data_IF_468929470285
#
_entry.id   IF_468929470285
#
_cell.length_a   1.000
_cell.length_b   1.000
_cell.length_c   1.000
_cell.angle_alpha   90.00
_cell.angle_beta   90.00
_cell.angle_gamma   90.00
#
_symmetry.space_group_name_H-M   'P 1'
#
loop_
_entity.id
_entity.type
_entity.pdbx_description
1 polymer ?
#
# COMPACT_ATOMS: atom_id res chain seq x y z
N UNK A 1 -23.27 -9.67 -1.77
CA UNK A 1 -23.16 -9.82 -0.37
C UNK A 1 -21.90 -9.22 0.33
N UNK A 2 -20.82 -10.36 0.31
CA UNK A 2 -19.74 -10.07 0.62
C UNK A 2 -18.54 -9.08 0.08
N UNK A 3 -19.10 -9.49 -1.71
CA UNK A 3 -18.09 -8.80 -2.58
C UNK A 3 -18.46 -6.97 -2.44
N UNK A 4 -19.60 -6.94 -2.09
CA UNK A 4 -20.22 -5.33 -2.39
C UNK A 4 -19.36 -4.35 -1.23
N UNK A 5 -18.79 -4.95 -0.30
CA UNK A 5 -17.49 -4.22 0.54
C UNK A 5 -16.28 -3.85 0.27
N UNK A 6 -16.14 -4.99 -0.62
CA UNK A 6 -14.40 -5.05 -1.00
C UNK A 6 -13.64 -3.81 -1.49
N UNK A 7 -14.83 -3.06 -2.35
CA UNK A 7 -14.34 -1.68 -2.84
C UNK A 7 -14.18 -0.17 -1.91
N UNK A 8 -14.44 -0.81 -0.88
CA UNK A 8 -14.34 -0.07 0.44
C UNK A 8 -12.88 -0.51 1.13
N UNK A 9 -12.53 -1.60 0.68
CA UNK A 9 -11.05 -1.93 1.55
C UNK A 9 -9.96 -1.36 1.20
N UNK A 10 -9.60 -0.62 0.10
CA UNK A 10 -8.55 0.50 -0.37
C UNK A 10 -8.78 1.68 0.97
N UNK A 11 -10.26 2.20 1.21
CA UNK A 11 -10.46 2.95 1.96
C UNK A 11 -9.97 2.76 3.69
N UNK A 12 -10.12 1.51 3.91
CA UNK A 12 -9.80 0.94 4.95
C UNK A 12 -8.21 0.76 5.48
N UNK A 13 -7.84 0.09 3.87
CA UNK A 13 -5.94 0.11 4.07
C UNK A 13 -5.70 1.94 4.30
N UNK A 14 -6.14 3.11 3.32
CA UNK A 14 -5.98 4.15 3.63
C UNK A 14 -5.66 4.44 5.05
N UNK A 15 -6.93 4.44 5.98
CA UNK A 15 -7.03 4.81 7.06
C UNK A 15 -5.96 4.25 8.31
N UNK A 16 -5.65 2.82 7.97
CA UNK A 16 -4.26 2.23 8.45
C UNK A 16 -2.90 2.96 8.04
N UNK A 17 -3.03 2.94 7.08
CA UNK A 17 -1.57 3.77 6.66
C UNK A 17 -0.96 5.19 7.05
N UNK A 18 -2.71 6.29 7.05
CA UNK A 18 -2.54 7.12 7.74
C UNK A 18 -2.65 7.15 8.93
N UNK A 19 -2.90 6.22 10.13
CA UNK A 19 -3.04 5.89 11.38
C UNK A 19 -1.56 5.54 12.17
N UNK A 20 -1.08 4.21 10.62
CA UNK A 20 0.24 4.15 11.33
C UNK A 20 1.60 5.57 11.44
N UNK A 21 1.60 6.28 10.02
CA UNK A 21 2.01 7.26 9.94
C UNK A 21 2.20 8.42 11.45
N UNK A 22 0.79 8.78 11.91
CA UNK A 22 0.30 9.39 13.14
C UNK A 22 0.84 8.96 14.03
N UNK A 23 1.02 7.61 14.10
CA UNK A 23 1.20 6.79 15.28
C UNK A 23 2.59 6.51 15.75
N UNK A 24 3.28 6.52 14.85
CA UNK A 24 4.85 6.41 15.05
C UNK A 24 5.81 6.80 15.86
N UNK A 25 5.49 7.79 15.39
CA UNK A 25 6.12 9.99 16.40
C UNK A 25 5.60 9.39 17.75
N UNK A 26 5.10 8.84 18.34
CA UNK A 26 3.95 8.38 19.85
C UNK A 26 4.68 7.29 20.38
N UNK A 27 4.44 6.08 19.36
CA UNK A 27 4.19 5.00 19.25
C UNK A 27 4.78 3.74 18.42
N UNK A 28 5.79 3.05 18.48
CA UNK A 28 6.20 2.12 17.46
C UNK A 28 5.08 0.62 17.62
N UNK A 29 4.85 0.27 18.71
CA UNK A 29 3.90 -0.89 18.79
C UNK A 29 2.13 -0.38 18.28
N UNK A 30 2.15 0.85 18.27
CA UNK A 30 0.63 1.22 17.67
C UNK A 30 0.96 1.58 16.38
N UNK A 31 1.74 2.07 16.06
CA UNK A 31 2.21 2.12 14.46
C UNK A 31 2.35 1.27 13.65
N UNK A 32 2.68 0.14 14.52
CA UNK A 32 2.84 -1.03 13.62
C UNK A 32 1.54 -2.01 13.47
N UNK A 33 0.82 -2.07 14.58
CA UNK A 33 -0.31 -2.12 14.42
C UNK A 33 -1.70 -1.78 13.62
N UNK A 34 -1.32 -0.66 13.29
CA UNK A 34 -1.96 0.11 11.87
C UNK A 34 -1.33 -0.07 10.71
N UNK A 35 -0.35 -0.41 10.74
CA UNK A 35 0.46 -1.11 9.61
C UNK A 35 0.09 -2.13 9.37
N UNK A 36 -0.16 -3.15 9.92
CA UNK A 36 -1.10 -4.46 9.86
C UNK A 36 -2.33 -4.35 9.46
N UNK A 37 -2.89 -3.60 9.94
CA UNK A 37 -4.59 -3.24 9.30
C UNK A 37 -4.49 -3.03 8.05
N UNK A 38 -3.56 -1.48 7.58
CA UNK A 38 -3.39 -1.26 6.35
C UNK A 38 -3.07 -2.28 5.14
N UNK A 39 -1.87 -3.48 5.35
CA UNK A 39 -1.56 -4.26 4.76
C UNK A 39 -2.44 -5.12 4.54
N UNK A 40 -3.29 -6.14 5.64
CA UNK A 40 -4.49 -7.03 5.64
C UNK A 40 -5.88 -6.47 5.07
N UNK A 41 -5.98 -5.24 5.18
CA UNK A 41 -7.20 -4.53 3.87
C UNK A 41 -6.88 -4.71 2.80
N UNK A 42 -5.76 -4.67 2.36
CA UNK A 42 -5.26 -4.82 0.99
C UNK A 42 -5.00 -6.28 0.72
N UNK A 43 -5.34 -6.78 1.20
CA UNK A 43 -4.82 -8.68 0.51
C UNK A 43 -6.25 -9.24 -0.43
N UNK A 44 -8.09 -8.91 -0.41
CA UNK A 44 -8.49 -8.93 -0.69
C UNK A 44 -8.44 -7.97 -1.86
N UNK A 45 -7.94 -7.01 -2.20
CA UNK A 45 -7.52 -6.33 -3.18
C UNK A 45 -6.97 -6.54 -4.47
N UNK A 46 -5.87 -7.15 -3.87
CA UNK A 46 -4.81 -8.19 -4.51
C UNK A 46 -5.35 -8.78 -5.63
N UNK A 47 -6.80 -9.67 -5.66
CA UNK A 47 -7.31 -10.44 -6.40
C UNK A 47 -8.15 -9.19 -7.38
N UNK A 48 -8.49 -8.45 -7.05
CA UNK A 48 -9.68 -7.65 -7.96
C UNK A 48 -8.66 -6.53 -8.76
N UNK A 49 -7.85 -6.26 -8.69
CA UNK A 49 -6.92 -5.32 -9.22
C UNK A 49 -6.32 -5.86 -10.45
N UNK A 50 -6.33 -5.66 -11.78
CA UNK A 50 -6.05 -6.02 -13.04
C UNK A 50 -4.31 -6.15 -12.98
N UNK A 51 -3.98 -7.46 -13.74
CA UNK A 51 -2.66 -7.98 -13.46
C UNK A 51 -2.52 -9.01 -14.12
N UNK A 52 -1.19 -9.66 -14.45
CA UNK A 52 -0.87 -11.25 -14.28
C UNK A 52 -0.71 -12.00 -13.45
N UNK A 53 -0.86 -13.06 -13.05
CA UNK A 53 -0.85 -13.36 -11.79
C UNK A 53 0.60 -13.38 -11.09
N UNK A 54 1.83 -13.19 -11.88
CA UNK A 54 2.99 -12.86 -11.31
C UNK A 54 2.82 -11.52 -10.11
N UNK A 55 1.45 -10.37 -11.12
CA UNK A 55 1.78 -9.20 -10.23
C UNK A 55 0.82 -9.50 -9.51
N UNK A 56 0.00 -9.94 -9.33
CA UNK A 56 -0.51 -10.24 -8.59
C UNK A 56 0.07 -11.10 -6.97
N UNK A 57 1.19 -11.91 -7.35
CA UNK A 57 1.99 -12.80 -6.56
C UNK A 57 2.85 -11.63 -6.03
N UNK A 58 3.12 -10.88 -6.67
CA UNK A 58 4.09 -9.80 -5.85
C UNK A 58 3.42 -8.68 -5.16
N UNK A 59 1.79 -8.89 -5.37
CA UNK A 59 1.00 -8.01 -4.12
C UNK A 59 1.13 -8.77 -2.78
N UNK A 60 0.51 -9.55 -2.98
CA UNK A 60 0.59 -10.59 -1.99
C UNK A 60 2.04 -11.28 -1.11
N UNK A 61 2.89 -11.22 -1.74
CA UNK A 61 4.44 -11.34 -1.08
C UNK A 61 4.93 -10.05 -0.71
N UNK A 62 4.93 -8.52 -1.07
CA UNK A 62 5.03 -7.42 -0.42
C UNK A 62 4.00 -7.40 1.12
N UNK A 63 2.30 -7.88 0.80
CA UNK A 63 1.68 -7.31 2.01
C UNK A 63 1.89 -8.11 2.95
N UNK A 64 2.23 -9.48 2.62
CA UNK A 64 2.47 -10.65 4.05
C UNK A 64 4.40 -10.28 3.87
N UNK A 65 4.90 -9.84 3.34
CA UNK A 65 6.36 -9.20 3.88
C UNK A 65 6.47 -8.18 5.01
N UNK A 66 5.72 -7.50 4.65
CA UNK A 66 5.06 -6.08 5.20
C UNK A 66 4.78 -6.43 6.60
N UNK A 67 3.77 -6.89 6.82
CA UNK A 67 3.02 -7.29 7.81
C UNK A 67 3.97 -8.61 8.77
N UNK A 68 4.72 -9.40 8.01
CA UNK A 68 5.62 -10.10 9.09
C UNK A 68 7.03 -9.06 9.69
N UNK A 69 7.04 -7.99 9.26
CA UNK A 69 8.25 -7.11 9.49
C UNK A 69 7.41 -6.14 10.55
N UNK A 70 6.11 -5.57 10.38
CA UNK A 70 5.48 -5.42 11.27
C UNK A 70 5.56 -6.45 12.45
N UNK A 71 5.33 -7.63 12.60
CA UNK A 71 4.97 -8.49 13.76
C UNK A 71 7.10 -8.42 14.17
N UNK A 72 7.29 -8.35 13.76
CA UNK A 72 9.28 -8.23 13.84
C UNK A 72 9.08 -7.65 14.93
N UNK A 73 8.53 -6.06 14.44
CA UNK A 73 9.05 -4.99 15.43
C UNK A 73 8.63 -4.85 16.84
N UNK A 74 7.31 -5.84 16.28
CA UNK A 74 6.14 -5.54 17.10
C UNK A 74 6.93 -6.69 18.58
N UNK A 75 8.12 -7.53 18.09
CA UNK A 75 8.35 -8.28 19.27
C UNK A 75 10.00 -8.47 19.12
N UNK A 76 10.15 -7.55 19.22
CA UNK A 76 11.10 -6.40 19.56
C UNK A 76 12.86 -6.69 18.73
N UNK A 77 12.43 -7.10 17.30
CA UNK A 77 13.68 -6.68 16.22
C UNK A 77 14.07 -5.80 16.28
N UNK A 78 15.29 -5.55 15.87
CA UNK A 78 15.88 -3.92 15.69
C UNK A 78 15.49 -3.28 14.49
N UNK A 79 15.51 -2.09 14.52
CA UNK A 79 15.43 -0.91 13.58
C UNK A 79 15.75 -1.38 12.46
N UNK A 80 16.94 -1.24 12.40
CA UNK A 80 18.28 -1.46 11.05
C UNK A 80 18.08 -2.62 10.23
N UNK A 81 17.52 -3.82 10.69
CA UNK A 81 17.58 -4.94 10.18
C UNK A 81 16.04 -4.85 9.73
N UNK A 82 14.71 -4.27 10.32
CA UNK A 82 13.36 -4.01 10.01
C UNK A 82 13.43 -3.14 8.77
N UNK A 83 14.54 -1.99 9.02
CA UNK A 83 14.11 -1.23 7.55
C UNK A 83 14.56 -1.74 6.46
N UNK A 84 15.81 -2.50 6.54
CA UNK A 84 16.37 -2.83 5.37
C UNK A 84 15.68 -4.02 4.49
N UNK A 85 15.33 -5.01 5.63
CA UNK A 85 14.10 -6.09 5.27
C UNK A 85 12.72 -5.25 4.59
N UNK A 86 12.55 -4.00 5.23
CA UNK A 86 11.25 -3.31 4.47
C UNK A 86 11.43 -3.11 3.08
N UNK A 87 12.93 -2.50 2.52
CA UNK A 87 13.22 -2.01 1.35
C UNK A 87 13.31 -3.14 0.26
N UNK A 88 14.04 -4.49 0.75
CA UNK A 88 13.39 -5.34 -0.61
C UNK A 88 12.49 -5.80 -0.53
N UNK A 89 10.98 -5.93 0.64
CA UNK A 89 9.69 -5.79 0.41
C UNK A 89 9.10 -4.76 -0.68
N UNK A 90 9.87 -3.60 -0.94
CA UNK A 90 9.07 -2.20 -1.51
C UNK A 90 9.18 -2.80 -2.86
N UNK A 91 10.35 -3.65 -3.52
CA UNK A 91 10.58 -3.92 -4.77
C UNK A 91 9.07 -4.40 -4.72
N UNK A 92 8.73 -5.63 -4.28
CA UNK A 92 7.32 -6.48 -4.95
C UNK A 92 6.14 -4.94 -4.62
N UNK A 93 6.61 -4.80 -3.53
CA UNK A 93 5.11 -3.44 -3.76
C UNK A 93 5.58 -2.40 -4.77
N UNK A 94 6.45 -2.37 -5.79
CA UNK A 94 6.78 -1.39 -7.00
C UNK A 94 6.11 -2.30 -7.90
N UNK A 95 6.70 -3.64 -8.31
CA UNK A 95 6.27 -4.58 -9.30
C UNK A 95 4.65 -4.27 -9.05
N UNK A 96 3.83 -4.90 -7.97
CA UNK A 96 2.69 -4.67 -7.70
C UNK A 96 1.53 -3.42 -8.45
N UNK A 97 1.99 -2.30 -7.50
CA UNK A 97 1.19 -1.02 -7.57
C UNK A 97 1.28 -0.58 -9.14
N UNK A 98 2.32 -0.42 -9.62
CA UNK A 98 2.70 -0.14 -11.28
C UNK A 98 2.20 -1.34 -12.36
N UNK A 99 2.45 -2.23 -11.93
CA UNK A 99 1.85 -3.35 -12.77
C UNK A 99 0.32 -3.43 -12.74
N UNK A 100 0.22 -3.15 -11.88
CA UNK A 100 -2.14 -2.97 -11.81
C UNK A 100 -2.63 -1.70 -12.20
N UNK A 101 -1.96 -0.91 -12.14
CA UNK A 101 -1.91 0.33 -12.44
C UNK A 101 -2.33 0.60 -13.85
N UNK A 102 -1.17 0.05 -14.16
CA UNK A 102 -1.01 -0.04 -15.74
C UNK A 102 -2.38 -1.17 -17.04
N UNK A 103 -2.75 -1.98 -15.87
CA UNK A 103 -4.36 -1.74 -16.72
C UNK A 103 -5.74 -1.67 -16.00
N UNK A 104 -5.64 -0.40 -15.36
CA UNK A 104 -6.30 0.58 -14.97
C UNK A 104 -6.49 1.58 -15.62
N UNK A 105 -7.43 2.31 -15.22
CA UNK A 105 -7.90 3.58 -16.40
C UNK A 105 -7.93 5.16 -15.40
N UNK A 106 -7.43 6.37 -15.76
CA UNK A 106 -7.66 7.50 -15.27
C UNK A 106 -6.62 7.72 -13.88
N UNK A 107 -7.16 8.51 -12.75
CA UNK A 107 -6.33 8.51 -11.73
C UNK A 107 -4.94 7.11 -11.20
N UNK A 108 -5.84 6.62 -10.95
CA UNK A 108 -5.33 5.16 -10.53
C UNK A 108 -3.73 5.00 -11.53
N UNK A 109 -4.04 5.18 -12.72
CA UNK A 109 -2.90 4.27 -13.29
C UNK A 109 -2.22 5.41 -13.57
N UNK A 110 -2.14 7.01 -13.72
CA UNK A 110 -1.12 8.09 -13.63
C UNK A 110 -0.70 8.21 -12.28
N UNK A 111 -0.79 7.91 -11.12
CA UNK A 111 -0.88 7.98 -9.96
C UNK A 111 -0.03 6.31 -9.51
N UNK A 112 -0.57 5.72 -9.74
CA UNK A 112 0.02 4.33 -9.07
C UNK A 112 1.72 4.03 -9.72
N UNK A 113 1.73 4.35 -11.52
CA UNK A 113 2.83 3.86 -12.33
C UNK A 113 3.95 4.79 -12.02
N UNK A 114 3.93 6.23 -11.45
CA UNK A 114 5.08 6.51 -10.68
C UNK A 114 5.01 6.42 -9.52
N UNK A 115 4.48 6.07 -8.84
CA UNK A 115 4.28 5.66 -7.15
C UNK A 115 5.41 4.30 -7.04
N UNK A 116 5.22 3.45 -8.37
CA UNK A 116 5.74 2.26 -7.60
C UNK A 116 7.02 2.57 -8.67
N UNK A 117 7.16 3.29 -9.46
CA UNK A 117 8.48 3.40 -9.81
C UNK A 117 9.60 4.35 -8.82
N UNK A 118 8.80 5.09 -8.16
CA UNK A 118 9.76 6.10 -6.91
C UNK A 118 9.82 4.71 -5.76
N UNK A 119 8.73 3.84 -5.46
CA UNK A 119 9.18 2.43 -4.98
C UNK A 119 10.33 2.26 -4.83
N UNK A 120 10.35 1.72 -5.90
CA UNK A 120 11.57 0.87 -6.95
C UNK A 120 12.95 1.68 -6.71
N UNK A 121 13.25 2.50 -7.24
CA UNK A 121 13.93 3.71 -7.18
C UNK A 121 14.79 3.88 -6.16
N UNK A 122 13.49 4.23 -4.88
CA UNK A 122 14.10 4.21 -3.57
C UNK A 122 14.62 2.81 -2.98
N UNK A 123 14.05 1.50 -2.92
CA UNK A 123 14.70 0.77 -2.83
C UNK A 123 16.05 0.10 -3.25
N UNK A 124 16.20 0.32 -4.28
CA UNK A 124 17.34 0.53 -5.19
C UNK A 124 18.55 1.52 -4.70
N UNK A 125 18.45 3.08 -4.54
CA UNK A 125 19.10 4.16 -4.34
C UNK A 125 18.92 4.59 -2.73
N UNK A 126 18.06 3.90 -1.52
CA UNK A 126 17.15 4.47 -0.28
C UNK A 126 18.77 4.21 0.51
N UNK A 127 19.83 3.49 0.42
CA UNK A 127 20.80 3.58 1.38
C UNK A 127 22.11 4.26 0.74
N UNK A 128 21.65 5.18 -0.67
CA UNK A 128 22.66 6.49 -0.97
C UNK A 128 22.04 7.38 -0.48
N UNK A 129 21.09 7.69 0.01
CA UNK A 129 19.70 9.36 0.05
C UNK A 129 20.26 9.26 1.75
N UNK A 130 20.72 10.65 1.70
CA UNK A 130 20.64 10.89 2.99
C UNK A 130 19.14 11.53 3.32
N UNK A 131 19.03 11.16 5.04
CA UNK A 131 17.56 11.15 5.19
C UNK A 131 16.20 10.35 4.76
N UNK A 132 16.98 9.06 4.23
CA UNK A 132 16.61 8.84 3.24
C UNK A 132 14.69 8.44 3.75
N UNK A 133 14.62 7.96 5.25
CA UNK A 133 12.96 7.78 5.46
C UNK A 133 12.48 9.26 5.53
N UNK A 134 13.26 10.10 5.75
CA UNK A 134 11.92 11.01 5.59
C UNK A 134 11.52 11.30 4.04
N UNK A 135 12.82 11.70 3.17
CA UNK A 135 12.67 11.01 1.08
C UNK A 135 11.51 10.46 1.15
N UNK A 136 11.53 9.04 1.40
CA UNK A 136 10.39 7.96 1.12
C UNK A 136 8.88 8.85 1.82
N UNK A 137 9.00 9.10 3.16
CA UNK A 137 7.59 9.44 3.81
C UNK A 137 6.87 10.56 2.87
N UNK A 138 7.55 11.72 2.67
CA UNK A 138 7.11 12.90 1.77
C UNK A 138 6.72 12.46 0.40
N UNK A 139 7.11 11.03 -0.18
CA UNK A 139 6.48 10.68 -1.52
C UNK A 139 5.45 9.90 -1.04
N UNK A 140 5.72 9.06 -0.47
CA UNK A 140 5.00 7.42 -0.55
C UNK A 140 3.80 8.27 0.54
N UNK A 141 3.59 8.56 1.56
CA UNK A 141 2.66 8.84 2.25
C UNK A 141 1.25 9.32 1.36
N UNK A 142 1.94 10.85 0.73
CA UNK A 142 0.82 11.57 -0.15
C UNK A 142 0.29 10.77 -1.43
N UNK A 143 1.46 9.83 -1.95
CA UNK A 143 1.29 9.03 -3.25
C UNK A 143 0.27 8.15 -3.12
N UNK A 144 0.88 7.18 -1.52
CA UNK A 144 -0.02 5.81 -1.51
C UNK A 144 -1.79 6.26 -1.01
N UNK A 145 -1.98 7.51 -0.31
CA UNK A 145 -3.29 8.11 -0.59
C UNK A 145 -4.13 8.41 -1.48
N UNK A 146 -3.25 8.96 -2.24
CA UNK A 146 -3.84 9.50 -3.67
C UNK A 146 -4.28 8.20 -4.51
N UNK A 147 -3.39 7.16 -4.25
CA UNK A 147 -3.44 5.61 -5.32
C UNK A 147 -4.48 5.17 -4.63
N UNK A 148 -4.72 5.28 -3.24
CA UNK A 148 -6.02 4.14 -2.64
C UNK A 148 -7.45 4.61 -2.44
N UNK A 149 -7.37 6.04 -2.75
CA UNK A 149 -8.55 6.85 -3.16
C UNK A 149 -8.87 6.57 -4.70
N UNK A 150 -7.61 6.43 -5.83
CA UNK A 150 -8.05 6.54 -7.05
C UNK A 150 -8.71 4.76 -7.10
N UNK A 151 -7.93 3.80 -6.22
CA UNK A 151 -8.20 2.44 -6.14
C UNK A 151 -9.77 2.10 -6.03
N UNK A 152 -10.43 2.68 -5.01
CA UNK A 152 -11.56 2.46 -3.79
C UNK A 152 -12.40 3.72 -5.48
N UNK A 153 -12.25 4.69 -5.89
CA UNK A 153 -12.80 5.33 -6.96
C UNK A 153 -13.41 4.33 -8.37
N UNK A 154 -11.93 3.74 -8.47
CA UNK A 154 -12.17 2.93 -9.94
C UNK A 154 -12.96 1.57 -9.57
N UNK A 155 -12.59 1.02 -8.29
CA UNK A 155 -13.76 -0.23 -8.00
C UNK A 155 -15.22 0.17 -7.46
N UNK A 156 -15.63 1.63 -7.81
CA UNK A 156 -17.09 1.83 -7.90
C UNK A 156 -17.53 2.56 -6.34
N UNK A 157 -16.54 2.49 -5.47
CA UNK A 157 -17.02 2.88 -4.36
C UNK A 157 -17.80 4.39 -4.09
N UNK A 158 -17.94 4.76 -5.26
CA UNK A 158 -18.51 6.70 -5.30
C UNK A 158 -19.12 6.53 -6.00
N UNK A 159 -19.67 5.32 -6.61
CA UNK A 159 -20.86 5.34 -7.95
C UNK A 159 -22.00 5.07 -7.01
N UNK A 160 -23.03 6.43 -6.88
CA UNK A 160 -24.33 6.75 -6.70
C UNK A 160 -25.32 6.00 -7.46
N UNK A 161 -25.66 4.59 -6.97
CA UNK A 161 -26.89 3.69 -7.52
C UNK A 161 -28.16 5.12 -7.42
N UNK A 162 -28.06 6.09 -8.23
CA UNK A 162 -29.97 6.61 -9.06
C UNK A 162 -30.64 5.84 -8.38
N UNK A 163 -31.52 5.40 -7.29
CA UNK A 163 -32.80 4.46 -7.34
C UNK A 163 -33.64 4.67 -8.54
N UNK A 164 -33.75 3.81 -9.78
CA UNK A 164 -34.84 4.17 -10.92
C UNK A 164 -35.92 4.15 -9.96
N UNK A 165 -36.53 5.12 -10.03
CA UNK A 165 -37.77 5.23 -9.89
C UNK A 165 -39.07 3.93 -10.80
N UNK A 166 -39.51 3.21 -9.98
CA UNK A 166 -40.77 2.54 -10.57
C UNK A 166 -41.89 3.02 -10.19
#
# INVERSE_FOLDING_TARGET
>A
MFTDYIKYLPLLSMCGWIAMFASKHKSLFLGDCMGLLYHLALVPVVALLPGSNEIQFAGYLWLFGDAMIDMASINGADHEGTWTTRMCVHLLASIWIAGASLGMTGPACFIGVPLGAGLFLHALLGPRIENTKQVLGAFVVPGMIAWLLSVAYWLGAFSTTIPVGH
#
